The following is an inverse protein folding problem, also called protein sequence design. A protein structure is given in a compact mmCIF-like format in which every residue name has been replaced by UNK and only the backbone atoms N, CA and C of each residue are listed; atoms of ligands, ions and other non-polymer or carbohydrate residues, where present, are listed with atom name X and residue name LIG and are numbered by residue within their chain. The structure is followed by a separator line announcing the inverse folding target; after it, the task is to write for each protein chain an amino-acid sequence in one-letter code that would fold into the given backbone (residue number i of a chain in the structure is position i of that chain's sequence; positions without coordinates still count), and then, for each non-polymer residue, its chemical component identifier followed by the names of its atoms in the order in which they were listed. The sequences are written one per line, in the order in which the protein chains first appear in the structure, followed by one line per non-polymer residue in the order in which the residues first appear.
data_IF_428263688630
#
_entry.id   IF_428263688630
#
_cell.length_a   1.000
_cell.length_b   1.000
_cell.length_c   1.000
_cell.angle_alpha   90.00
_cell.angle_beta   90.00
_cell.angle_gamma   90.00
#
_symmetry.space_group_name_H-M   'P 1'
#
loop_
_entity.id
_entity.type
_entity.pdbx_description
1 polymer ?
#
# COMPACT_ATOMS: atom_id res chain seq x y z
N UNK A 1 30.73 -38.41 2.21
CA UNK A 1 30.14 -38.95 1.00
C UNK A 1 28.64 -39.34 1.67
N UNK A 2 27.99 -38.78 1.41
CA UNK A 2 27.06 -37.76 0.09
C UNK A 2 25.93 -36.71 0.96
N UNK A 3 26.60 -35.47 0.56
CA UNK A 3 25.56 -34.57 0.59
C UNK A 3 24.07 -34.53 -0.54
N UNK A 4 23.22 -34.52 -0.25
CA UNK A 4 21.94 -34.24 -0.79
C UNK A 4 21.88 -32.66 -0.84
N UNK A 5 21.17 -32.43 -2.15
CA UNK A 5 20.65 -30.81 -2.19
C UNK A 5 19.56 -30.55 -2.15
N UNK A 6 19.92 -29.62 -0.71
CA UNK A 6 18.82 -28.81 -0.51
C UNK A 6 18.37 -27.62 -1.11
N UNK A 7 17.84 -27.99 -2.61
CA UNK A 7 17.53 -26.78 -2.90
C UNK A 7 16.29 -26.11 -2.13
N UNK A 8 16.96 -24.71 -1.62
CA UNK A 8 16.10 -23.72 -0.77
C UNK A 8 15.49 -22.76 -2.41
N UNK A 9 14.41 -23.33 -2.19
CA UNK A 9 13.32 -22.50 -3.11
C UNK A 9 12.34 -21.25 -2.05
N UNK A 10 13.45 -20.03 -3.10
CA UNK A 10 12.87 -18.86 -2.37
C UNK A 10 11.28 -18.47 -2.95
N UNK A 11 10.34 -19.25 -2.95
CA UNK A 11 8.94 -18.72 -2.87
C UNK A 11 8.03 -17.30 -1.99
N UNK A 12 8.60 -16.39 -3.10
CA UNK A 12 7.66 -15.51 -2.84
C UNK A 12 5.90 -15.91 -3.20
N UNK A 13 5.29 -16.15 -2.28
CA UNK A 13 4.19 -16.35 -1.66
C UNK A 13 3.31 -14.92 -1.70
N UNK A 14 3.27 -15.07 -2.94
CA UNK A 14 1.93 -13.25 -3.17
C UNK A 14 0.61 -14.03 -2.12
N UNK A 15 0.18 -13.71 -1.52
CA UNK A 15 -1.39 -13.81 -0.69
C UNK A 15 -1.82 -13.21 -1.91
N UNK A 16 -2.56 -14.15 -2.62
CA UNK A 16 -3.38 -13.87 -3.69
C UNK A 16 -4.87 -13.96 -2.83
N UNK A 17 -5.17 -13.32 -2.15
CA UNK A 17 -6.98 -13.12 -2.01
C UNK A 17 -7.86 -14.01 -2.75
N UNK A 18 -8.81 -14.86 -2.66
CA UNK A 18 -9.35 -15.87 -3.95
C UNK A 18 -10.85 -14.37 -4.73
N UNK A 19 -10.35 -13.97 -5.54
CA UNK A 19 -11.19 -13.29 -6.57
C UNK A 19 -11.12 -13.99 -7.63
N UNK A 20 -11.76 -15.16 -8.02
CA UNK A 20 -12.28 -16.09 -8.79
C UNK A 20 -12.10 -15.75 -10.21
N UNK A 21 -11.13 -15.12 -10.73
CA UNK A 21 -10.92 -15.20 -12.03
C UNK A 21 -10.99 -16.15 -12.98
N UNK A 22 -11.57 -16.89 -13.20
CA UNK A 22 -11.55 -18.36 -13.20
C UNK A 22 -10.54 -17.75 -15.36
N UNK A 23 -9.20 -18.10 -15.64
CA UNK A 23 -8.83 -18.07 -16.62
C UNK A 23 -8.25 -19.51 -16.67
N UNK A 24 -9.43 -19.77 -17.86
CA UNK A 24 -9.09 -21.22 -18.63
C UNK A 24 -8.32 -21.28 -19.61
N UNK A 25 -7.24 -21.84 -18.85
CA UNK A 25 -6.13 -22.30 -19.70
C UNK A 25 -6.44 -23.41 -20.63
N UNK A 26 -6.33 -22.74 -21.95
CA UNK A 26 -6.62 -23.46 -23.11
C UNK A 26 -5.01 -24.55 -23.19
N UNK A 27 -4.85 -25.95 -23.21
CA UNK A 27 -3.78 -26.63 -23.27
C UNK A 27 -3.49 -26.89 -24.39
N UNK A 28 -2.14 -25.77 -24.70
CA UNK A 28 -1.10 -26.16 -26.07
C UNK A 28 0.38 -25.22 -25.43
N UNK A 29 0.66 -25.13 -24.54
CA UNK A 29 2.40 -25.29 -24.00
C UNK A 29 2.78 -26.30 -23.32
N UNK A 30 3.80 -26.70 -23.11
CA UNK A 30 4.51 -27.81 -22.28
C UNK A 30 5.44 -27.20 -21.27
N UNK A 31 4.44 -26.69 -20.01
CA UNK A 31 5.00 -26.52 -18.84
C UNK A 31 3.71 -27.60 -18.00
N UNK A 32 4.05 -29.01 -17.62
CA UNK A 32 3.42 -29.79 -17.04
C UNK A 32 4.39 -29.94 -15.45
N UNK A 33 3.38 -29.17 -14.69
CA UNK A 33 4.12 -29.15 -13.06
C UNK A 33 3.61 -30.73 -12.99
N UNK A 34 4.24 -31.88 -13.25
CA UNK A 34 4.46 -33.29 -12.73
C UNK A 34 4.91 -33.50 -11.41
N UNK A 35 4.01 -33.75 -10.01
CA UNK A 35 4.44 -34.29 -9.12
C UNK A 35 4.10 -35.53 -9.17
N UNK A 36 5.23 -36.55 -9.26
CA UNK A 36 5.07 -37.66 -9.03
C UNK A 36 5.43 -38.04 -7.44
N UNK A 37 5.05 -38.83 -6.70
CA UNK A 37 5.40 -38.82 -5.84
C UNK A 37 5.83 -40.85 -5.91
N UNK A 38 7.10 -40.65 -5.61
CA UNK A 38 7.79 -42.09 -5.18
C UNK A 38 8.37 -42.16 -3.92
N UNK A 39 7.84 -43.14 -3.29
CA UNK A 39 8.02 -43.21 -2.02
C UNK A 39 9.39 -43.94 -1.32
N UNK A 40 10.17 -43.21 -1.13
CA UNK A 40 11.18 -43.44 -0.34
C UNK A 40 11.46 -42.28 1.22
N UNK A 41 11.50 -42.87 1.92
CA UNK A 41 11.69 -42.51 3.44
C UNK A 41 12.82 -41.32 3.06
N UNK A 42 12.67 -39.86 3.29
CA UNK A 42 13.24 -38.59 3.68
C UNK A 42 12.13 -37.65 4.31
N UNK A 43 12.47 -37.10 5.59
CA UNK A 43 11.66 -36.39 6.29
C UNK A 43 11.50 -35.02 4.94
N UNK A 44 10.49 -34.57 5.45
CA UNK A 44 9.97 -33.24 4.39
C UNK A 44 10.58 -32.36 4.81
N UNK A 45 11.52 -31.94 3.25
CA UNK A 45 12.05 -30.90 2.93
C UNK A 45 11.67 -29.35 4.54
N UNK A 46 12.44 -29.07 4.76
CA UNK A 46 12.29 -27.92 5.82
C UNK A 46 12.02 -26.60 4.91
N UNK A 47 10.68 -26.43 5.18
CA UNK A 47 10.28 -25.26 4.85
C UNK A 47 10.40 -24.05 5.73
N UNK A 48 11.51 -23.22 5.74
CA UNK A 48 11.76 -21.90 6.14
C UNK A 48 10.91 -20.72 5.73
N UNK A 49 10.01 -20.23 6.42
CA UNK A 49 9.17 -19.02 5.71
C UNK A 49 9.88 -18.18 6.56
N UNK A 50 11.33 -17.44 5.81
CA UNK A 50 11.69 -16.21 6.37
C UNK A 50 10.96 -15.07 5.90
N UNK A 51 10.67 -14.10 6.74
CA UNK A 51 9.75 -12.75 6.54
C UNK A 51 10.80 -12.14 5.78
N UNK A 52 10.78 -12.19 3.79
CA UNK A 52 11.83 -11.32 3.46
C UNK A 52 10.89 -10.23 2.80
N UNK A 53 9.24 -9.85 3.00
CA UNK A 53 8.67 -9.26 3.42
C UNK A 53 8.88 -8.21 4.30
N UNK A 54 9.39 -6.88 4.30
CA UNK A 54 9.69 -6.15 5.28
C UNK A 54 9.56 -5.47 6.00
N UNK A 55 8.95 -6.13 7.43
CA UNK A 55 8.57 -5.51 8.49
C UNK A 55 9.81 -5.71 9.74
N UNK A 56 10.50 -4.60 9.34
CA UNK A 56 11.53 -4.43 10.63
C UNK A 56 11.37 -5.24 11.68
N UNK A 57 10.26 -5.56 12.67
CA UNK A 57 9.88 -6.31 13.48
C UNK A 57 8.99 -7.58 12.64
N UNK A 58 9.51 -8.78 13.27
CA UNK A 58 8.59 -9.45 12.33
C UNK A 58 7.60 -9.79 12.98
N UNK A 59 6.30 -9.70 12.29
CA UNK A 59 4.77 -9.27 12.63
C UNK A 59 4.45 -10.18 13.83
N UNK A 60 4.76 -11.22 13.77
CA UNK A 60 4.53 -12.84 14.92
C UNK A 60 5.41 -11.92 16.06
N UNK A 61 6.33 -11.30 16.65
CA UNK A 61 7.37 -10.82 17.09
C UNK A 61 6.67 -9.50 17.69
N UNK A 62 6.55 -8.58 16.84
CA UNK A 62 6.02 -7.85 17.34
C UNK A 62 4.65 -7.33 18.25
N UNK A 63 4.05 -8.26 18.11
CA UNK A 63 2.68 -8.41 18.84
C UNK A 63 2.36 -9.78 18.51
N UNK A 64 1.41 -10.75 19.80
CA UNK A 64 1.02 -12.11 19.74
C UNK A 64 -0.39 -11.59 19.19
N UNK A 65 -0.94 -10.45 19.04
CA UNK A 65 -2.78 -10.28 18.49
C UNK A 65 -2.80 -9.50 17.95
N UNK A 66 -3.82 -8.94 17.61
CA UNK A 66 -4.28 -8.11 16.57
C UNK A 66 -4.64 -6.72 17.41
N UNK A 67 -3.50 -5.80 17.13
CA UNK A 67 -3.69 -4.13 17.92
C UNK A 67 -4.45 -3.03 17.64
N UNK A 68 -4.69 -2.70 18.77
CA UNK A 68 -5.88 -1.68 18.36
C UNK A 68 -6.12 -0.55 17.73
N UNK A 69 -4.93 -0.12 17.94
CA UNK A 69 -4.25 1.28 16.86
C UNK A 69 -2.58 1.29 17.32
N UNK A 70 -2.26 2.42 16.75
CA UNK A 70 -1.04 2.92 16.87
C UNK A 70 -0.35 2.86 18.50
N UNK A 71 -1.34 3.62 19.60
CA UNK A 71 -1.04 3.50 20.72
C UNK A 71 -0.56 2.55 21.47
N UNK A 72 -1.13 1.24 20.82
CA UNK A 72 -1.21 -0.45 21.93
C UNK A 72 0.24 -0.99 21.14
N UNK A 73 0.46 -0.89 19.95
CA UNK A 73 1.71 -1.25 19.16
C UNK A 73 3.09 -0.53 19.34
N UNK A 74 2.91 0.65 19.23
CA UNK A 74 3.77 1.41 19.11
C UNK A 74 5.14 0.98 20.78
N UNK A 75 4.12 0.96 21.51
CA UNK A 75 5.80 0.56 22.43
C UNK A 75 6.25 -1.10 22.33
N UNK A 76 5.38 -1.73 22.18
CA UNK A 76 6.13 -3.18 21.36
C UNK A 76 6.75 -3.20 20.63
N UNK A 77 7.00 -2.38 19.10
CA UNK A 77 7.74 -1.91 18.35
C UNK A 77 8.95 -1.52 19.02
N UNK A 78 9.00 -0.22 19.47
CA UNK A 78 9.83 0.26 20.27
C UNK A 78 10.75 -0.39 21.20
N UNK A 79 10.25 -0.99 22.23
CA UNK A 79 11.13 -1.88 22.59
C UNK A 79 12.01 -2.93 21.87
N UNK A 80 11.31 -3.61 20.80
CA UNK A 80 12.60 -4.85 20.06
C UNK A 80 13.18 -3.88 19.11
N UNK A 81 12.83 -2.19 18.63
CA UNK A 81 13.81 -1.85 17.51
C UNK A 81 15.16 -2.08 18.05
N UNK A 82 15.76 -1.99 19.52
CA UNK A 82 17.55 -1.94 19.75
C UNK A 82 18.27 -3.47 19.12
N UNK A 83 16.87 -4.49 18.96
CA UNK A 83 17.29 -5.77 18.64
C UNK A 83 17.56 -6.21 16.86
N UNK A 84 16.33 -5.30 16.55
CA UNK A 84 15.69 -5.84 15.08
C UNK A 84 16.56 -4.52 14.04
N UNK A 85 16.56 -3.54 14.85
CA UNK A 85 17.52 -2.48 13.63
C UNK A 85 18.76 -2.90 13.48
N UNK A 86 19.20 -3.68 13.44
CA UNK A 86 20.55 -3.60 13.09
C UNK A 86 20.73 -3.46 11.55
N UNK A 87 22.46 -3.57 11.96
CA UNK A 87 23.57 -3.74 10.61
C UNK A 87 22.88 -4.70 9.44
N UNK A 88 22.83 -4.41 8.15
CA UNK A 88 22.40 -5.13 7.47
C UNK A 88 23.82 -6.08 6.93
N UNK A 89 24.38 -6.94 6.93
CA UNK A 89 25.66 -7.67 6.48
C UNK A 89 25.67 -7.54 5.38
N UNK A 90 26.90 -7.23 4.57
CA UNK A 90 26.87 -7.94 3.16
C UNK A 90 27.13 -9.07 2.53
N UNK A 91 26.05 -8.84 1.24
CA UNK A 91 26.05 -10.33 1.04
C UNK A 91 27.14 -10.88 0.27
N UNK A 92 27.68 -12.14 1.18
CA UNK A 92 28.55 -12.90 1.43
C UNK A 92 28.71 -13.91 -0.39
N UNK A 93 30.02 -13.91 -1.31
CA UNK A 93 30.12 -14.67 -2.19
C UNK A 93 30.24 -16.14 -1.70
N UNK A 94 29.14 -17.07 -2.11
CA UNK A 94 28.66 -18.35 -1.90
C UNK A 94 30.27 -19.27 -1.88
N UNK A 95 31.11 -20.13 -1.64
CA UNK A 95 31.89 -20.81 -1.44
C UNK A 95 32.15 -22.00 -2.81
N UNK A 96 30.57 -22.56 -2.98
CA UNK A 96 30.40 -22.77 -4.29
C UNK A 96 30.16 -22.35 -5.14
N UNK A 97 30.03 -22.96 -6.25
CA UNK A 97 29.92 -22.08 -7.86
C UNK A 97 28.51 -23.10 -8.54
N UNK A 98 27.66 -22.61 -8.42
CA UNK A 98 26.13 -23.35 -9.21
C UNK A 98 27.06 -23.91 -10.32
N UNK A 99 26.52 -25.62 -10.37
CA UNK A 99 27.13 -26.51 -11.68
C UNK A 99 25.88 -26.22 -12.76
N UNK A 100 25.16 -25.48 -12.51
CA UNK A 100 23.90 -25.34 -13.55
C UNK A 100 23.88 -23.67 -13.91
N UNK A 101 24.04 -23.31 -14.79
CA UNK A 101 23.78 -22.00 -15.49
C UNK A 101 22.43 -21.81 -15.51
N UNK A 102 21.77 -20.69 -14.64
CA UNK A 102 20.08 -20.11 -15.28
C UNK A 102 20.16 -19.76 -16.50
N UNK A 103 19.25 -20.05 -17.65
CA UNK A 103 18.54 -19.94 -18.40
C UNK A 103 18.30 -18.37 -18.74
N UNK A 104 19.01 -17.33 -19.79
CA UNK A 104 18.69 -16.07 -19.88
C UNK A 104 17.15 -16.22 -20.02
N UNK A 105 16.50 -14.78 -19.16
CA UNK A 105 14.93 -14.70 -19.16
C UNK A 105 14.56 -13.91 -20.44
N UNK A 106 13.89 -14.55 -21.23
CA UNK A 106 13.57 -13.26 -22.76
C UNK A 106 12.21 -12.37 -22.08
N UNK A 107 12.24 -11.11 -21.05
CA UNK A 107 11.67 -10.17 -21.39
C UNK A 107 10.43 -10.22 -21.84
N UNK A 108 11.06 -9.59 -23.59
CA UNK A 108 9.87 -9.37 -24.41
C UNK A 108 8.77 -10.47 -24.45
N UNK A 109 9.36 -11.69 -24.68
CA UNK A 109 8.76 -12.86 -24.52
C UNK A 109 7.35 -13.25 -23.52
N UNK A 110 8.16 -12.46 -22.21
CA UNK A 110 6.92 -12.79 -20.77
C UNK A 110 6.00 -11.83 -21.05
N UNK A 111 6.79 -10.20 -21.01
CA UNK A 111 5.69 -9.39 -21.55
C UNK A 111 4.73 -9.74 -22.48
N UNK A 112 4.87 -9.93 -23.46
CA UNK A 112 3.98 -10.46 -24.60
C UNK A 112 3.20 -11.62 -24.66
N UNK A 113 2.87 -12.35 -23.19
CA UNK A 113 2.21 -13.55 -22.57
C UNK A 113 0.77 -13.31 -21.47
N UNK A 114 1.64 -12.46 -21.36
CA UNK A 114 1.02 -11.24 -19.94
C UNK A 114 -0.74 -10.98 -20.37
N UNK A 115 -1.78 -11.90 -20.40
CA UNK A 115 -3.19 -11.58 -20.33
C UNK A 115 -3.17 -10.38 -19.28
N UNK A 116 -3.22 -8.95 -19.17
CA UNK A 116 -3.48 -8.39 -18.12
C UNK A 116 -3.73 -7.10 -18.91
N UNK A 117 -4.83 -6.31 -18.31
CA UNK A 117 -5.32 -4.67 -18.66
C UNK A 117 -4.40 -3.83 -18.80
N UNK A 118 -4.37 -3.44 -19.98
CA UNK A 118 -3.16 -2.52 -19.82
C UNK A 118 -3.81 -0.50 -20.56
N UNK A 119 -4.92 -0.69 -19.97
CA UNK A 119 -5.77 0.59 -19.58
C UNK A 119 -5.09 1.93 -18.98
N UNK A 120 -4.53 1.36 -17.64
CA UNK A 120 -3.43 1.63 -16.91
C UNK A 120 -1.90 2.28 -17.67
N UNK A 121 -1.36 3.45 -18.14
CA UNK A 121 -0.14 3.76 -18.24
C UNK A 121 1.05 3.41 -17.34
N UNK A 122 2.10 3.31 -17.85
CA UNK A 122 3.71 3.48 -16.80
C UNK A 122 3.54 5.07 -16.06
N UNK A 123 4.47 4.90 -15.35
CA UNK A 123 4.56 6.53 -14.97
C UNK A 123 6.39 6.72 -15.13
N UNK A 124 6.66 7.87 -15.23
CA UNK A 124 7.68 8.33 -15.67
C UNK A 124 8.73 8.62 -14.44
N UNK A 125 8.13 9.35 -13.84
CA UNK A 125 9.15 9.70 -12.55
C UNK A 125 9.39 9.05 -10.98
N UNK A 126 8.86 7.52 -11.52
CA UNK A 126 9.23 6.19 -10.51
C UNK A 126 10.16 5.13 -11.18
N UNK A 127 11.46 5.41 -11.45
CA UNK A 127 11.98 4.45 -12.28
C UNK A 127 12.50 3.39 -11.57
N UNK A 128 12.06 2.04 -11.83
CA UNK A 128 12.18 0.82 -10.58
C UNK A 128 13.41 0.07 -10.61
N UNK A 129 13.32 -0.52 -9.59
CA UNK A 129 14.90 -1.35 -9.25
C UNK A 129 15.53 -0.68 -8.14
N UNK A 130 16.57 -1.84 -7.50
CA UNK A 130 17.08 -0.86 -6.18
C UNK A 130 17.60 0.22 -6.64
N UNK A 131 18.44 0.82 -7.30
CA UNK A 131 18.74 2.02 -7.89
C UNK A 131 17.64 3.42 -7.44
N UNK A 132 16.79 2.98 -8.32
CA UNK A 132 15.83 4.20 -8.21
C UNK A 132 15.36 4.35 -6.85
N UNK A 133 14.91 3.32 -5.96
CA UNK A 133 14.93 3.14 -4.72
C UNK A 133 15.80 3.94 -3.40
N UNK A 134 16.71 3.94 -4.14
CA UNK A 134 17.87 4.71 -3.20
C UNK A 134 18.06 5.82 -3.71
N UNK A 135 18.18 5.88 -5.09
CA UNK A 135 18.46 7.69 -5.88
C UNK A 135 17.25 8.51 -5.09
N UNK A 136 15.63 7.90 -4.70
CA UNK A 136 14.86 8.76 -4.43
C UNK A 136 14.87 9.20 -2.59
N UNK A 137 15.91 7.75 -1.94
CA UNK A 137 15.69 8.15 -0.86
C UNK A 137 16.56 9.46 -0.41
N UNK A 138 17.87 8.95 -1.30
CA UNK A 138 18.75 10.12 -1.35
C UNK A 138 18.21 11.57 -1.09
N UNK A 139 17.79 11.91 -2.29
CA UNK A 139 16.77 13.05 -2.97
C UNK A 139 16.00 13.65 -1.65
N UNK A 140 15.24 12.27 -1.16
CA UNK A 140 14.50 12.71 0.05
C UNK A 140 15.25 13.04 1.42
N UNK A 141 15.72 12.56 1.71
CA UNK A 141 17.10 13.04 2.70
C UNK A 141 17.62 14.17 2.81
N UNK A 142 18.17 14.45 1.17
CA UNK A 142 18.59 16.07 1.11
C UNK A 142 17.93 17.11 1.16
N UNK A 143 16.75 16.86 0.49
CA UNK A 143 15.74 18.41 -0.24
C UNK A 143 14.70 18.02 1.06
N UNK A 144 13.97 17.18 0.90
CA UNK A 144 12.32 17.41 1.98
C UNK A 144 12.66 16.94 2.83
N UNK A 145 13.03 15.97 3.74
CA UNK A 145 13.41 15.43 5.45
C UNK A 145 13.14 16.60 6.06
N UNK A 146 13.76 17.87 6.04
CA UNK A 146 13.34 18.43 6.90
C UNK A 146 11.71 19.10 6.65
N UNK A 147 11.07 18.91 5.56
CA UNK A 147 9.97 19.68 5.67
C UNK A 147 9.02 18.67 6.24
N UNK A 148 9.29 17.69 6.32
CA UNK A 148 8.25 16.01 6.63
C UNK A 148 7.02 16.53 7.81
N UNK A 149 8.10 16.60 9.08
CA UNK A 149 7.20 17.36 9.89
C UNK A 149 6.36 17.91 9.79
N UNK A 150 6.21 19.28 9.47
CA UNK A 150 5.61 20.27 9.12
C UNK A 150 4.69 20.30 8.31
N UNK A 151 5.17 19.65 7.04
CA UNK A 151 4.64 19.95 5.59
C UNK A 151 3.92 18.64 4.56
N UNK A 152 4.27 17.19 5.42
CA UNK A 152 3.54 16.42 5.23
C UNK A 152 1.86 16.14 4.68
N UNK A 153 1.37 16.92 5.44
CA UNK A 153 -0.47 16.91 5.45
C UNK A 153 -0.84 18.09 4.73
N UNK A 154 0.04 18.96 4.07
CA UNK A 154 -0.08 19.60 2.68
C UNK A 154 0.38 19.49 0.83
N UNK A 155 -0.53 18.72 0.58
CA UNK A 155 -0.61 18.86 -0.52
C UNK A 155 0.30 19.20 -1.82
N UNK A 156 0.36 20.63 -1.57
CA UNK A 156 0.86 21.58 -2.47
C UNK A 156 2.69 21.93 -2.02
N UNK A 157 2.75 20.96 -1.06
CA UNK A 157 4.21 20.89 -0.73
C UNK A 157 4.82 19.23 -0.94
N UNK A 158 6.12 19.24 -1.65
CA UNK A 158 7.09 18.47 -1.61
C UNK A 158 7.88 17.89 -0.72
N UNK A 159 7.13 17.38 0.21
CA UNK A 159 7.30 17.35 1.62
C UNK A 159 7.39 15.89 1.85
N UNK A 160 7.19 14.87 1.38
CA UNK A 160 6.92 13.02 1.46
C UNK A 160 8.13 12.96 0.53
N UNK A 161 8.22 11.14 1.03
CA UNK A 161 9.53 10.56 0.96
C UNK A 161 9.26 9.99 -0.70
N UNK A 162 7.98 9.82 -0.77
CA UNK A 162 7.90 9.30 -2.15
C UNK A 162 8.18 7.26 -2.77
N UNK A 163 8.37 7.26 -1.41
CA UNK A 163 9.36 5.61 -1.43
C UNK A 163 8.21 4.19 -1.40
N UNK A 164 7.11 4.59 -0.93
CA UNK A 164 6.37 3.89 -0.99
C UNK A 164 5.95 2.94 -1.87
N UNK A 165 6.45 3.01 -3.63
CA UNK A 165 6.41 1.77 -4.54
C UNK A 165 7.41 1.13 -4.49
N UNK A 166 8.59 1.57 -4.42
CA UNK A 166 9.79 0.85 -4.24
C UNK A 166 9.48 0.07 -2.83
N UNK A 167 9.33 0.47 -2.02
CA UNK A 167 9.26 -0.04 -0.66
C UNK A 167 8.23 -1.38 -0.67
N UNK A 168 6.97 -1.21 -1.10
CA UNK A 168 5.78 -2.02 -1.60
C UNK A 168 6.49 -2.99 -2.81
N UNK A 169 7.15 -2.93 -3.77
CA UNK A 169 7.42 -4.00 -4.38
C UNK A 169 9.02 -4.15 -3.82
N UNK A 170 9.67 -4.27 -2.41
CA UNK A 170 10.27 -4.88 -1.94
C UNK A 170 11.75 -4.42 -3.08
N UNK A 171 11.91 -3.78 -3.80
CA UNK A 171 12.86 -3.44 -3.90
C UNK A 171 14.02 -2.26 -3.27
N UNK A 172 13.27 -1.75 -2.47
CA UNK A 172 13.59 -1.18 -0.99
C UNK A 172 13.69 -1.27 0.13
N UNK A 173 14.51 -1.60 0.63
CA UNK A 173 14.29 -2.06 2.43
C UNK A 173 13.70 -1.27 3.24
N UNK A 174 12.57 -1.36 4.31
CA UNK A 174 12.14 -0.39 5.02
C UNK A 174 13.38 0.21 5.91
N UNK A 175 13.94 -1.28 6.64
CA UNK A 175 15.08 -1.05 7.70
C UNK A 175 16.20 -0.13 7.41
N UNK A 176 16.78 -0.19 5.87
CA UNK A 176 17.87 0.66 5.36
C UNK A 176 17.38 2.61 5.39
N UNK A 177 16.10 2.11 4.90
CA UNK A 177 15.75 3.56 4.78
C UNK A 177 15.71 4.02 6.30
N UNK A 178 14.87 3.45 7.45
CA UNK A 178 14.81 4.14 8.95
C UNK A 178 16.83 4.21 9.44
N UNK A 179 17.90 3.43 8.83
CA UNK A 179 18.87 3.25 9.22
C UNK A 179 19.65 4.92 8.77
N UNK A 180 18.98 5.29 7.08
CA UNK A 180 20.23 6.10 6.76
C UNK A 180 19.19 7.79 7.31
N UNK A 181 18.08 8.28 7.55
CA UNK A 181 17.21 8.97 8.04
C UNK A 181 17.76 9.00 9.32
N UNK A 182 17.63 8.45 10.55
CA UNK A 182 18.28 8.32 11.24
C UNK A 182 19.64 9.29 11.84
N UNK A 183 20.56 8.70 10.56
CA UNK A 183 21.86 10.02 10.33
C UNK A 183 21.73 11.16 10.43
N UNK A 184 20.80 11.56 10.10
CA UNK A 184 20.63 13.21 9.94
C UNK A 184 19.90 13.64 11.25
N UNK A 185 21.12 14.30 11.89
CA UNK A 185 21.03 14.93 12.97
C UNK A 185 20.08 16.38 12.92
N UNK A 186 20.11 16.62 11.85
CA UNK A 186 19.81 18.54 11.74
C UNK A 186 18.29 18.44 11.57
N UNK A 187 17.44 17.24 11.26
CA UNK A 187 16.08 16.93 11.21
C UNK A 187 15.66 15.82 12.08
N UNK A 188 15.66 15.89 13.42
CA UNK A 188 15.49 15.40 14.45
C UNK A 188 13.90 15.10 14.41
N UNK A 189 13.09 16.00 14.43
CA UNK A 189 11.66 16.08 14.49
C UNK A 189 10.61 15.97 13.48
N UNK A 190 11.64 15.55 12.16
CA UNK A 190 11.15 15.20 10.91
C UNK A 190 11.59 13.75 10.68
N UNK A 191 12.63 12.81 11.32
CA UNK A 191 13.22 11.41 11.23
C UNK A 191 12.39 11.19 12.46
N UNK A 192 12.12 11.31 13.36
CA UNK A 192 10.83 11.30 14.39
C UNK A 192 9.71 10.72 13.73
N UNK A 193 8.78 11.80 13.22
CA UNK A 193 8.16 12.03 12.45
C UNK A 193 7.74 10.68 11.01
N UNK A 194 8.82 11.10 10.36
CA UNK A 194 8.96 9.89 9.75
C UNK A 194 8.83 8.43 10.01
N UNK A 195 9.59 8.38 11.18
CA UNK A 195 9.87 6.69 11.13
C UNK A 195 8.72 6.35 12.43
N UNK A 196 7.79 7.40 12.48
CA UNK A 196 6.57 6.67 13.22
C UNK A 196 5.53 6.26 11.80
N UNK A 197 5.62 7.27 10.91
CA UNK A 197 4.63 6.65 9.58
C UNK A 197 5.25 5.34 8.73
N UNK A 198 6.70 5.06 8.71
CA UNK A 198 7.52 3.94 8.17
C UNK A 198 7.58 2.70 8.91
N UNK A 199 7.78 3.00 10.41
CA UNK A 199 7.64 1.77 10.96
C UNK A 199 6.41 1.16 11.72
N UNK A 200 5.76 2.22 12.77
CA UNK A 200 4.75 2.33 13.44
C UNK A 200 3.40 1.94 12.77
N UNK A 201 3.31 2.71 11.87
CA UNK A 201 1.82 2.66 10.88
C UNK A 201 1.93 1.75 10.17
N UNK A 202 2.90 1.59 9.26
CA UNK A 202 2.89 0.51 8.13
C UNK A 202 3.19 -1.23 8.81
N UNK A 203 3.84 -1.13 9.82
CA UNK A 203 3.91 -2.60 10.97
C UNK A 203 2.44 -2.66 11.30
N UNK A 204 1.72 -1.84 11.66
CA UNK A 204 0.04 -1.83 12.36
C UNK A 204 -0.42 -2.07 11.01
N UNK A 205 -0.38 -1.78 10.19
CA UNK A 205 -0.83 -2.47 8.75
C UNK A 205 -0.40 -4.01 8.41
N UNK A 206 0.29 -4.34 8.30
CA UNK A 206 0.85 -6.05 9.02
C UNK A 206 0.03 -6.74 9.95
N UNK A 207 0.27 -5.87 10.85
CA UNK A 207 -0.56 -6.26 12.22
C UNK A 207 -1.98 -6.81 11.65
N UNK A 208 -2.74 -5.86 11.16
CA UNK A 208 -3.94 -5.73 11.07
C UNK A 208 -4.44 -7.04 9.93
N UNK A 209 -3.71 -6.96 9.03
CA UNK A 209 -3.66 -7.97 7.92
C UNK A 209 -3.32 -9.38 7.99
N UNK A 210 -2.60 -9.66 9.06
CA UNK A 210 -2.01 -10.64 9.67
C UNK A 210 -2.82 -11.44 10.65
N UNK A 211 -3.29 -10.69 11.35
CA UNK A 211 -4.30 -10.88 12.48
C UNK A 211 -5.71 -11.30 12.03
N UNK A 212 -6.52 -10.44 11.36
CA UNK A 212 -7.51 -10.48 10.33
C UNK A 212 -7.75 -10.82 9.46
N UNK A 213 -8.37 -12.24 9.45
CA UNK A 213 -9.21 -12.67 8.14
C UNK A 213 -10.58 -11.94 7.16
N UNK A 214 -10.92 -10.98 7.69
CA UNK A 214 -11.83 -10.08 7.25
C UNK A 214 -11.08 -8.88 7.11
N UNK A 215 -9.46 -8.27 6.36
CA UNK A 215 -9.16 -7.01 6.45
C UNK A 215 -9.43 -6.07 5.75
N UNK A 216 -10.46 -6.96 4.44
CA UNK A 216 -10.95 -6.27 3.24
C UNK A 216 -12.18 -6.23 3.56
N UNK A 217 -13.24 -6.18 4.31
CA UNK A 217 -14.21 -6.06 4.08
C UNK A 217 -15.02 -5.69 6.14
N UNK A 218 -16.00 -5.39 5.39
CA UNK A 218 -17.02 -4.64 6.97
C UNK A 218 -16.77 -5.51 8.13
N UNK A 219 -16.76 -6.81 8.22
CA UNK A 219 -16.90 -7.80 9.53
C UNK A 219 -15.62 -7.66 10.20
N UNK A 220 -14.61 -7.33 9.11
CA UNK A 220 -13.18 -6.72 9.79
C UNK A 220 -12.88 -6.05 10.87
N UNK A 221 -14.11 -4.66 10.32
CA UNK A 221 -14.08 -3.72 11.67
C UNK A 221 -14.21 -3.86 13.10
N UNK A 222 -14.26 -3.15 14.03
CA UNK A 222 -14.69 -3.12 14.98
C UNK A 222 -16.00 -2.88 15.05
N UNK A 223 -16.34 -3.19 16.75
CA UNK A 223 -18.05 -3.38 16.74
C UNK A 223 -18.78 -1.72 17.01
N UNK A 224 -17.96 -1.12 17.64
CA UNK A 224 -18.46 0.16 17.45
C UNK A 224 -18.87 0.48 15.81
N UNK A 225 -17.84 0.76 15.22
CA UNK A 225 -18.07 0.96 13.40
C UNK A 225 -18.91 0.51 13.01
N UNK A 226 -18.83 -0.85 13.26
CA UNK A 226 -20.01 -1.87 12.58
C UNK A 226 -21.53 -1.64 13.29
N UNK A 227 -21.28 -1.02 14.42
CA UNK A 227 -22.86 -0.57 14.68
C UNK A 227 -23.07 0.70 14.42
N UNK A 228 -22.53 1.91 14.41
CA UNK A 228 -22.57 3.58 13.77
C UNK A 228 -22.74 3.19 12.34
N UNK A 229 -22.26 2.23 11.62
CA UNK A 229 -22.22 2.39 10.08
C UNK A 229 -24.06 1.39 9.94
N UNK A 230 -24.10 0.55 10.58
CA UNK A 230 -25.70 0.14 10.31
C UNK A 230 -26.79 0.60 11.08
N UNK A 231 -26.40 1.20 12.11
CA UNK A 231 -27.75 2.21 12.23
C UNK A 231 -27.74 3.82 11.32
N UNK A 232 -26.61 3.97 10.80
CA UNK A 232 -26.52 5.23 9.55
C UNK A 232 -26.94 4.27 7.99
N UNK A 233 -27.31 3.20 8.18
CA UNK A 233 -27.69 2.54 6.95
C UNK A 233 -28.36 3.36 5.92
N UNK A 234 -29.76 3.84 6.44
CA UNK A 234 -30.51 4.06 6.12
C UNK A 234 -30.74 5.91 5.66
N UNK A 235 -29.90 6.48 6.23
CA UNK A 235 -29.89 7.94 5.77
C UNK A 235 -30.18 7.87 4.31
N UNK A 236 -30.38 9.79 4.16
CA UNK A 236 -30.74 10.02 2.88
C UNK A 236 -29.17 10.31 2.92
N UNK A 237 -28.13 9.81 1.43
CA UNK A 237 -27.74 10.27 0.76
C UNK A 237 -27.44 11.23 -0.29
N UNK A 238 -27.32 12.75 -0.26
CA UNK A 238 -27.25 13.59 -1.05
C UNK A 238 -26.74 13.61 -2.19
N UNK A 239 -25.71 12.70 -2.97
CA UNK A 239 -25.03 11.93 -3.98
C UNK A 239 -24.65 10.50 -3.77
N UNK A 240 -25.29 10.21 -5.24
CA UNK A 240 -24.46 8.35 -5.23
C UNK A 240 -24.07 8.90 -6.65
N UNK A 241 -22.97 7.98 -7.02
CA UNK A 241 -21.92 7.98 -7.91
C UNK A 241 -21.67 6.58 -7.76
N UNK A 242 -21.67 6.31 -9.58
CA UNK A 242 -21.30 5.25 -9.68
C UNK A 242 -19.38 4.87 -9.87
N UNK A 243 -19.17 3.58 -9.79
CA UNK A 243 -18.00 3.23 -9.88
C UNK A 243 -16.89 3.75 -11.06
N UNK A 244 -17.85 4.15 -12.52
CA UNK A 244 -17.15 4.39 -13.21
C UNK A 244 -17.21 5.90 -13.40
N UNK A 245 -18.25 6.85 -12.46
CA UNK A 245 -18.14 8.33 -12.13
C UNK A 245 -17.10 8.82 -11.27
N UNK A 246 -16.80 8.03 -10.22
CA UNK A 246 -15.50 7.74 -9.07
C UNK A 246 -14.12 7.86 -9.96
N UNK A 247 -14.17 6.83 -10.95
CA UNK A 247 -12.93 6.16 -11.60
C UNK A 247 -12.62 7.57 -12.04
N UNK A 248 -13.65 8.06 -13.04
CA UNK A 248 -13.31 8.92 -14.19
C UNK A 248 -13.64 10.51 -13.53
N UNK A 249 -13.45 10.57 -11.84
CA UNK A 249 -13.46 11.54 -11.42
C UNK A 249 -14.33 12.69 -11.81
N UNK A 250 -15.26 12.38 -12.11
CA UNK A 250 -17.02 12.81 -12.28
C UNK A 250 -17.59 13.40 -11.40
N UNK A 251 -17.67 13.55 -9.68
CA UNK A 251 -18.34 14.18 -8.93
C UNK A 251 -18.26 15.75 -9.10
N UNK A 252 -19.10 15.73 -8.26
CA UNK A 252 -19.43 17.85 -7.68
C UNK A 252 -18.21 18.20 -6.99
N UNK A 253 -17.33 17.69 -6.47
CA UNK A 253 -16.57 17.69 -5.97
C UNK A 253 -15.00 18.08 -6.33
N UNK A 254 -14.62 19.19 -6.77
CA UNK A 254 -13.14 19.38 -7.36
C UNK A 254 -11.93 19.28 -6.89
N UNK A 255 -12.24 19.12 -5.55
CA UNK A 255 -10.73 18.51 -4.46
C UNK A 255 -10.95 17.30 -4.47
N UNK A 256 -12.08 16.44 -4.53
CA UNK A 256 -11.76 15.06 -4.77
C UNK A 256 -11.68 14.28 -6.41
N UNK A 257 -11.96 15.33 -6.70
CA UNK A 257 -11.66 14.87 -8.56
C UNK A 257 -10.03 15.02 -8.69
N UNK A 258 -9.58 16.18 -8.34
CA UNK A 258 -8.13 16.69 -8.58
C UNK A 258 -7.41 15.40 -7.97
N UNK A 259 -8.03 14.99 -6.67
CA UNK A 259 -7.15 13.58 -5.87
C UNK A 259 -7.06 12.16 -7.18
N UNK A 260 -8.35 12.17 -7.22
CA UNK A 260 -8.06 10.88 -8.62
C UNK A 260 -7.65 11.30 -9.42
N UNK A 261 -7.47 12.23 -10.33
CA UNK A 261 -6.98 12.59 -11.09
C UNK A 261 -5.20 12.42 -10.79
N UNK A 262 -4.76 12.67 -9.65
CA UNK A 262 -3.37 13.00 -9.29
C UNK A 262 -3.25 11.80 -9.28
N UNK A 263 -4.12 10.51 -8.34
CA UNK A 263 -3.75 9.41 -8.41
C UNK A 263 -3.80 8.62 -9.69
N UNK A 264 -4.23 8.64 -10.81
CA UNK A 264 -4.37 8.34 -12.02
C UNK A 264 -3.48 8.97 -13.31
N UNK A 265 -2.44 10.04 -13.04
CA UNK A 265 -1.95 10.59 -13.27
C UNK A 265 -0.61 10.35 -12.83
N UNK A 266 -0.05 10.23 -11.51
CA UNK A 266 0.89 9.82 -11.04
C UNK A 266 1.10 8.52 -10.41
N UNK A 267 0.31 7.80 -10.38
CA UNK A 267 -0.22 6.51 -9.89
C UNK A 267 0.32 6.11 -8.45
N UNK A 268 -0.16 7.70 -7.76
CA UNK A 268 0.50 7.83 -6.43
C UNK A 268 -0.34 9.08 -5.82
N UNK A 269 -1.59 8.65 -5.10
CA UNK A 269 -2.42 9.71 -4.31
C UNK A 269 -1.78 10.06 -3.01
N UNK A 270 -1.66 11.75 -2.69
CA UNK A 270 -1.02 12.21 -1.65
C UNK A 270 -1.52 11.74 -0.52
N UNK A 271 -0.63 10.95 0.90
CA UNK A 271 -1.52 10.35 1.63
C UNK A 271 -2.87 11.27 2.75
N UNK A 272 -2.64 12.77 2.62
CA UNK A 272 -3.75 13.34 3.49
C UNK A 272 -4.67 13.17 2.61
N UNK A 273 -4.75 13.25 0.79
CA UNK A 273 -5.92 13.10 0.36
C UNK A 273 -6.66 12.15 -0.02
N UNK A 274 -5.45 10.64 -0.03
CA UNK A 274 -5.95 9.19 0.19
C UNK A 274 -7.20 9.01 1.75
N UNK A 275 -6.82 9.85 2.42
CA UNK A 275 -8.08 10.02 3.70
C UNK A 275 -9.05 10.66 3.25
N UNK A 276 -9.10 11.89 2.74
CA UNK A 276 -10.33 12.46 2.18
C UNK A 276 -11.00 11.80 1.12
N UNK A 277 -10.47 11.41 0.11
CA UNK A 277 -10.99 10.25 -0.84
C UNK A 277 -11.36 9.52 -0.52
N UNK A 278 -11.51 8.53 0.24
CA UNK A 278 -12.00 7.24 0.42
C UNK A 278 -13.22 7.56 1.46
N UNK A 279 -13.16 8.69 2.72
CA UNK A 279 -14.34 9.38 3.16
C UNK A 279 -15.66 9.78 2.31
N UNK A 280 -15.02 10.42 1.13
CA UNK A 280 -16.05 10.52 0.58
C UNK A 280 -16.55 9.88 -0.52
N UNK A 281 -15.97 8.47 -0.60
CA UNK A 281 -16.69 7.15 -1.37
C UNK A 281 -17.60 7.10 -0.37
N UNK A 282 -17.83 6.77 1.24
CA UNK A 282 -18.43 6.28 1.90
C UNK A 282 -19.55 7.31 1.94
N UNK A 283 -19.17 8.62 1.98
CA UNK A 283 -20.53 9.60 1.76
C UNK A 283 -21.10 9.23 0.42
N UNK A 284 -21.00 9.03 -0.68
CA UNK A 284 -21.60 8.93 -1.88
C UNK A 284 -21.65 7.50 -2.59
N UNK A 285 -21.65 6.72 -1.86
CA UNK A 285 -22.33 5.19 -2.43
C UNK A 285 -23.50 4.95 -1.64
N UNK A 286 -24.05 3.68 -2.41
CA UNK A 286 -25.34 3.29 -1.49
C UNK A 286 -25.44 2.66 -0.39
N UNK A 287 -23.61 1.99 0.31
CA UNK A 287 -23.00 1.04 1.14
C UNK A 287 -22.13 1.24 1.80
N UNK A 288 -21.32 0.97 3.11
CA UNK A 288 -20.51 0.97 3.38
C UNK A 288 -19.24 0.19 2.98
N UNK A 289 -20.22 -1.13 2.18
CA UNK A 289 -19.70 -2.33 1.58
C UNK A 289 -19.01 -1.48 0.69
N UNK A 290 -20.13 -1.34 -0.36
CA UNK A 290 -20.04 -0.68 -2.07
C UNK A 290 -18.67 0.77 -1.67
N UNK A 291 -18.40 1.03 -0.68
CA UNK A 291 -17.53 2.08 -0.58
C UNK A 291 -16.18 1.44 -0.83
N UNK A 292 -16.09 0.51 0.31
CA UNK A 292 -15.14 -0.30 0.70
C UNK A 292 -14.26 -0.73 -0.48
N UNK A 293 -15.50 -1.96 -1.23
CA UNK A 293 -15.03 -2.24 -2.48
C UNK A 293 -14.73 -1.19 -3.41
N UNK A 294 -15.03 -0.25 -3.90
CA UNK A 294 -14.88 0.61 -4.89
C UNK A 294 -13.14 1.65 -4.46
N UNK A 295 -13.34 1.58 -3.11
CA UNK A 295 -12.19 2.37 -2.80
C UNK A 295 -10.68 1.35 -2.90
N UNK A 296 -11.42 -0.25 -2.13
CA UNK A 296 -10.11 -0.92 -2.62
C UNK A 296 -9.54 -1.05 -4.12
N UNK A 297 -10.47 -1.31 -4.41
CA UNK A 297 -10.45 -1.06 -6.54
C UNK A 297 -9.57 -0.21 -6.67
N UNK A 298 -10.05 1.09 -6.67
CA UNK A 298 -9.60 1.95 -7.00
C UNK A 298 -7.72 1.93 -6.85
N UNK A 299 -8.07 1.65 -5.53
CA UNK A 299 -6.15 2.14 -4.49
C UNK A 299 -5.30 0.86 -5.85
N UNK A 300 -5.99 -0.39 -5.58
CA UNK A 300 -5.02 -1.44 -6.27
C UNK A 300 -5.25 -1.06 -7.90
N UNK A 301 -6.13 -1.11 -8.40
CA UNK A 301 -6.16 -0.89 -10.24
C UNK A 301 -5.03 0.56 -10.70
N UNK A 302 -4.72 1.74 -9.51
CA UNK A 302 -4.14 2.74 -10.27
C UNK A 302 -2.74 2.84 -9.33
N UNK A 303 -2.52 2.28 -7.78
CA UNK A 303 -1.64 3.17 -7.25
C UNK A 303 -0.39 2.05 -7.32
N UNK A 304 0.91 2.57 -6.98
CA UNK A 304 2.23 1.89 -7.48
C UNK A 304 2.33 1.21 -6.04
N UNK A 305 1.39 1.75 -5.32
CA UNK A 305 1.91 1.10 -3.62
C UNK A 305 0.25 0.28 -3.41
N UNK A 306 -0.66 0.16 -4.21
CA UNK A 306 -1.47 -0.47 -3.65
C UNK A 306 -1.65 -1.98 -3.56
N UNK A 307 -2.68 -3.09 -3.99
CA UNK A 307 -2.58 -4.30 -3.07
C UNK A 307 -1.49 -4.67 -2.20
N UNK A 308 -1.53 -3.87 -0.73
CA UNK A 308 -0.84 -3.69 0.02
C UNK A 308 -1.44 -3.75 1.57
N UNK A 309 -1.19 -4.18 2.69
CA UNK A 309 -1.76 -3.90 3.48
C UNK A 309 -1.92 -2.62 4.36
N UNK A 310 -1.16 -1.60 3.92
CA UNK A 310 -1.20 -0.50 4.00
C UNK A 310 -2.69 0.71 2.88
N UNK A 311 -2.76 -0.08 1.97
CA UNK A 311 -4.05 -0.21 1.13
C UNK A 311 -5.11 -0.18 1.60
N UNK A 312 -5.48 -1.60 2.12
CA UNK A 312 -6.53 -2.16 2.89
C UNK A 312 -6.65 -1.50 4.45
N UNK A 313 -5.34 -1.31 4.97
CA UNK A 313 -6.08 -0.51 6.27
C UNK A 313 -6.52 0.82 5.59
N UNK A 314 -5.36 1.49 5.17
CA UNK A 314 -6.18 2.72 4.61
C UNK A 314 -7.44 3.02 4.43
N UNK A 315 -8.33 2.30 3.81
CA UNK A 315 -9.20 2.14 3.31
C UNK A 315 -10.02 1.75 4.59
N UNK A 316 -10.21 0.98 4.93
CA UNK A 316 -10.68 0.63 6.51
C UNK A 316 -10.33 1.64 7.33
N UNK A 317 -9.00 2.10 7.82
CA UNK A 317 -9.45 3.50 8.41
C UNK A 317 -10.31 4.48 8.35
N UNK A 318 -10.36 4.84 6.84
CA UNK A 318 -11.41 5.81 6.11
C UNK A 318 -12.31 5.62 6.23
N UNK A 319 -12.92 4.37 5.90
CA UNK A 319 -14.43 3.82 5.93
C UNK A 319 -14.92 3.55 7.29
N UNK A 320 -14.28 2.17 7.98
CA UNK A 320 -14.77 1.46 8.74
C UNK A 320 -14.02 1.91 10.17
N UNK A 321 -13.04 3.13 10.22
CA UNK A 321 -12.65 3.49 11.49
C UNK A 321 -11.60 2.67 12.84
N UNK A 322 -11.16 1.64 11.51
CA UNK A 322 -10.29 0.65 12.15
C UNK A 322 -8.69 1.86 12.75
N UNK A 323 -8.30 1.69 13.91
CA UNK A 323 -7.18 2.39 14.35
C UNK A 323 -7.57 3.62 14.48
N UNK A 324 -8.62 4.48 14.50
CA UNK A 324 -9.54 5.16 15.15
C UNK A 324 -10.19 5.26 16.03
N UNK A 325 -10.58 6.38 16.79
CA UNK A 325 -11.37 6.41 17.76
C UNK A 325 -13.09 6.84 17.32
N UNK A 326 -13.87 6.75 17.88
CA UNK A 326 -15.33 7.57 17.23
C UNK A 326 -15.27 8.94 17.88
N UNK A 327 -15.90 9.63 17.00
CA UNK A 327 -15.95 11.18 16.85
C UNK A 327 -17.41 11.55 17.03
N UNK A 328 -18.04 12.69 16.79
CA UNK A 328 -19.06 13.62 16.58
C UNK A 328 -20.07 12.43 15.94
N UNK A 329 -21.51 11.77 15.95
CA UNK A 329 -22.42 11.21 15.25
C UNK A 329 -22.65 12.28 13.90
N UNK A 330 -22.75 11.79 12.74
CA UNK A 330 -23.42 12.76 11.86
C UNK A 330 -24.25 11.85 10.99
N UNK A 331 -25.28 12.41 10.11
CA UNK A 331 -25.53 11.03 9.16
C UNK A 331 -24.97 10.74 8.07
N UNK A 332 -25.12 9.66 7.74
CA UNK A 332 -24.48 8.41 6.83
C UNK A 332 -23.03 8.07 7.37
N UNK A 333 -22.33 9.12 8.00
CA UNK A 333 -21.17 8.39 8.79
C UNK A 333 -21.07 7.77 10.04
N UNK A 334 -21.87 8.07 11.00
CA UNK A 334 -22.24 7.73 12.57
C UNK A 334 -21.02 8.50 12.97
N UNK A 335 -20.84 7.94 13.31
CA UNK A 335 -19.38 8.20 14.39
C UNK A 335 -18.05 7.98 13.78
N UNK A 336 -17.95 7.89 12.55
CA UNK A 336 -16.62 7.61 11.25
C UNK A 336 -16.26 9.04 11.32
N UNK A 337 -14.80 9.46 11.47
CA UNK A 337 -14.34 10.30 11.39
C UNK A 337 -14.55 11.05 10.50
N UNK A 338 -15.35 12.37 10.20
CA UNK A 338 -15.93 13.15 9.23
C UNK A 338 -14.26 14.16 8.49
N UNK A 339 -14.58 14.36 7.43
CA UNK A 339 -13.59 15.36 6.22
C UNK A 339 -14.54 15.87 5.50
N UNK A 340 -14.35 16.75 5.37
CA UNK A 340 -15.23 18.44 4.12
C UNK A 340 -14.24 19.08 3.35
N UNK A 341 -14.67 19.61 2.44
CA UNK A 341 -13.93 20.72 1.82
C UNK A 341 -13.63 21.67 2.43
N UNK A 342 -14.37 22.58 3.50
CA UNK A 342 -14.39 23.44 3.92
C UNK A 342 -13.30 23.25 5.08
N UNK A 343 -13.15 21.98 5.88
CA UNK A 343 -11.86 21.39 6.52
C UNK A 343 -10.54 21.38 5.99
N UNK A 344 -10.43 20.85 4.17
CA UNK A 344 -9.33 21.30 4.00
C UNK A 344 -9.19 22.43 3.29
N UNK A 345 -9.91 23.59 2.67
CA UNK A 345 -9.33 24.71 2.72
C UNK A 345 -9.03 25.52 3.80
N UNK A 346 -9.39 25.19 5.07
CA UNK A 346 -8.15 25.45 6.91
C UNK A 346 -7.06 25.03 6.46
N UNK A 347 -6.63 23.82 5.87
CA UNK A 347 -5.60 23.17 6.39
C UNK A 347 -4.21 23.77 5.08
N UNK A 348 -4.84 23.58 3.53
CA UNK A 348 -3.91 24.36 2.54
C UNK A 348 -4.62 24.95 1.74
N UNK A 349 -3.92 25.38 0.63
CA UNK A 349 -4.55 25.84 -0.06
C UNK A 349 -5.58 24.93 -1.31
N UNK A 350 -6.48 24.59 -0.89
CA UNK A 350 -7.12 23.64 -1.86
C UNK A 350 -8.00 24.05 -3.34
N UNK A 351 -7.02 25.34 -3.84
CA UNK A 351 -7.31 26.00 -4.56
C UNK A 351 -6.48 25.81 -6.02
N UNK A 352 -5.35 26.35 -5.14
CA UNK A 352 -4.08 25.90 -5.69
C UNK A 352 -3.47 23.96 -6.41
N UNK A 353 -4.37 23.52 -5.39
CA UNK A 353 -4.08 21.66 -5.65
C UNK A 353 -5.24 21.34 -7.03
N UNK A 354 -6.30 22.30 -6.55
CA UNK A 354 -7.68 22.16 -7.89
C UNK A 354 -6.96 22.36 -9.29
N UNK A 355 -6.33 23.38 -9.29
CA UNK A 355 -5.82 23.75 -10.47
C UNK A 355 -4.44 22.59 -11.30
N UNK A 356 -3.81 22.64 -10.10
CA UNK A 356 -2.36 21.42 -9.93
C UNK A 356 -2.90 19.91 -11.47
N UNK A 357 -4.24 19.94 -10.26
CA UNK A 357 -4.65 18.64 -11.42
C UNK A 357 -6.43 18.65 -11.63
N UNK A 358 -6.20 19.93 -12.71
CA UNK A 358 -7.08 20.77 -13.33
C UNK A 358 -7.66 18.99 -14.42
N UNK A 359 -8.34 19.21 -15.01
CA UNK A 359 -8.81 18.60 -16.45
C UNK A 359 -8.24 18.93 -17.56
N UNK A 360 -7.37 18.53 -18.35
CA UNK A 360 -6.98 19.14 -19.57
C UNK A 360 -8.19 18.77 -20.27
N UNK A 361 -8.51 19.99 -20.80
CA UNK A 361 -9.21 19.77 -22.13
C UNK A 361 -8.36 18.92 -23.60
N UNK A 362 -8.93 17.93 -23.71
CA UNK A 362 -8.55 17.49 -25.02
C UNK A 362 -8.59 18.91 -25.71
N UNK A 363 -7.63 19.58 -26.23
CA UNK A 363 -7.26 20.50 -27.61
C UNK A 363 -7.55 19.41 -28.66
N UNK A 364 -9.29 19.72 -29.21
CA UNK A 364 -9.44 19.04 -30.91
C UNK A 364 -8.05 18.68 -31.52
N UNK A 365 -8.12 17.43 -31.85
CA UNK A 365 -7.21 16.79 -32.34
C UNK A 365 -7.89 17.45 -33.81
N UNK A 366 -6.85 18.33 -34.19
CA UNK A 366 -6.71 18.99 -35.93
C UNK A 366 -6.74 17.54 -36.88
N UNK A 367 -7.28 17.16 -37.33
CA UNK A 367 -7.23 15.95 -38.20
C UNK A 367 -6.05 16.70 -39.11
N UNK A 368 -4.95 16.19 -39.29
CA UNK A 368 -4.01 16.48 -40.21
C UNK A 368 -4.24 15.09 -41.19
#
# INVERSE_FOLDING_TARGET
LLFLDSHIYHIFHFHASPILCKLKFKAECPILILVIITSFFLLPPLILSSPTHPSLVPCWEASEKLEYGARTIRGKITKLLPEFLSEIPLVDTHPHSASRTAKPVDWEEVLSCLEVERSVGEVDWAQPGSCGGMAMLESFIDQRLRLFATHRNNPNFDALSHLSPWIHAGQLSAQRVVKQVKREKNASESVLSFTEELVVRRELADNFCFYNHNYDNISGAYDWAKKTLQDHAKDCRQYLYTKEQLENAKTHDQLWNAAQRQLVLEGKMHGFLRMYWAKKILEWTASPEEALSIAIYLNDHLSLDGCDPNGYVGCMWSICGIHDQGWAERSIFGKIRYMNYAGCKRKFDVAQFERKYAAVKETSKKSV
#
